data_IF_161555245842
#
_entry.id   IF_161555245842
#
_cell.length_a   1.000
_cell.length_b   1.000
_cell.length_c   1.000
_cell.angle_alpha   90.00
_cell.angle_beta   90.00
_cell.angle_gamma   90.00
#
_symmetry.space_group_name_H-M   'P 1'
#
loop_
_entity.id
_entity.type
_entity.pdbx_description
1 polymer ?
#
# COMPACT_ATOMS: atom_id res chain seq x y z
N UNK A 1 -8.76 18.12 6.59
CA UNK A 1 -8.31 16.37 7.35
C UNK A 1 -7.93 15.34 6.21
N UNK A 2 -6.49 15.16 6.50
CA UNK A 2 -5.62 14.11 6.01
C UNK A 2 -6.45 12.72 5.85
N UNK A 3 -6.05 12.03 4.53
CA UNK A 3 -6.39 10.64 4.25
C UNK A 3 -5.31 10.09 4.26
N UNK A 4 -5.04 8.71 4.88
CA UNK A 4 -3.57 8.00 4.66
C UNK A 4 -4.70 6.70 4.20
N UNK A 5 -3.70 6.39 3.21
CA UNK A 5 -3.65 4.53 2.83
C UNK A 5 -2.68 3.64 3.24
N UNK A 6 -3.41 2.39 3.58
CA UNK A 6 -2.65 1.40 4.38
C UNK A 6 -1.76 0.65 3.23
N UNK A 7 -0.57 0.76 3.23
CA UNK A 7 0.23 -0.26 2.26
C UNK A 7 0.90 -1.28 2.88
N UNK A 8 1.15 -1.77 4.04
CA UNK A 8 1.53 -2.87 4.65
C UNK A 8 1.07 -2.87 5.76
N UNK A 9 1.18 -3.81 6.41
CA UNK A 9 0.46 -3.78 7.80
C UNK A 9 0.85 -5.82 8.78
N UNK A 10 1.02 -5.52 9.89
CA UNK A 10 1.28 -6.39 10.89
C UNK A 10 0.23 -7.51 10.80
N UNK A 11 -1.02 -6.97 10.61
CA UNK A 11 -2.02 -8.15 10.41
C UNK A 11 -2.19 -8.73 9.46
N UNK A 12 -2.35 -10.47 9.41
CA UNK A 12 -2.63 -10.91 8.41
C UNK A 12 -3.49 -10.58 7.78
N UNK A 13 -2.33 -10.63 6.19
CA UNK A 13 -3.95 -10.56 5.28
C UNK A 13 -3.94 -11.91 4.18
N UNK A 14 -5.59 -12.46 4.57
CA UNK A 14 -5.59 -13.53 3.70
C UNK A 14 -5.91 -13.42 2.54
N UNK A 15 -5.26 -13.65 1.75
CA UNK A 15 -5.74 -13.93 -0.29
C UNK A 15 -6.72 -14.92 -0.24
N UNK A 16 -7.41 -14.12 -1.87
CA UNK A 16 -8.23 -15.51 -2.27
C UNK A 16 -8.10 -16.97 -2.68
N UNK A 17 -6.67 -16.87 -2.55
CA UNK A 17 -5.75 -17.98 -2.93
C UNK A 17 -5.44 -19.00 -1.50
N UNK A 18 -5.86 -18.87 -0.76
CA UNK A 18 -5.57 -19.08 0.58
C UNK A 18 -4.03 -19.06 1.05
N UNK A 19 -3.50 -17.47 0.64
CA UNK A 19 -2.26 -17.63 0.85
C UNK A 19 -2.15 -16.50 2.27
N UNK A 20 -1.50 -16.74 3.41
CA UNK A 20 -1.41 -15.64 4.37
C UNK A 20 -0.23 -14.88 3.99
N UNK A 21 -0.52 -13.53 4.14
CA UNK A 21 0.77 -12.60 3.82
C UNK A 21 0.70 -11.44 5.37
N UNK A 22 2.00 -11.10 5.98
CA UNK A 22 1.75 -10.89 7.06
C UNK A 22 3.39 -10.19 6.92
N UNK A 23 3.33 -8.57 7.19
CA UNK A 23 4.26 -7.66 6.82
C UNK A 23 4.93 -7.49 8.48
N UNK A 24 6.37 -7.63 8.63
CA UNK A 24 7.20 -6.85 9.90
C UNK A 24 6.48 -5.72 10.95
N UNK A 25 6.66 -4.30 9.59
CA UNK A 25 6.03 -3.65 10.38
C UNK A 25 4.71 -2.78 9.50
N UNK A 26 4.10 -1.90 9.87
CA UNK A 26 3.07 -1.45 9.56
C UNK A 26 3.40 0.03 8.89
N UNK A 27 2.85 0.16 7.77
CA UNK A 27 3.05 1.44 6.66
C UNK A 27 1.73 2.65 6.35
N UNK A 28 1.69 3.04 6.10
CA UNK A 28 0.81 4.06 5.46
C UNK A 28 1.46 5.56 4.43
N UNK A 29 0.63 5.63 3.65
CA UNK A 29 1.06 6.69 2.36
C UNK A 29 -0.13 8.03 2.95
N UNK A 30 0.33 8.94 2.97
CA UNK A 30 -0.77 10.33 2.87
C UNK A 30 -1.01 10.51 1.97
N UNK A 31 -2.35 10.76 1.40
CA UNK A 31 -3.45 11.05 0.41
C UNK A 31 -4.42 11.78 0.28
N UNK A 32 -4.33 12.63 -0.95
CA UNK A 32 -5.17 13.55 -0.97
C UNK A 32 -7.13 12.37 -0.94
N UNK A 33 -7.88 13.91 -1.31
CA UNK A 33 -9.61 13.72 -1.87
C UNK A 33 -9.45 12.50 -3.21
N UNK A 34 -8.00 12.66 -3.98
CA UNK A 34 -8.44 11.94 -5.38
C UNK A 34 -7.49 11.31 -5.25
N UNK A 35 -7.14 10.39 -4.00
CA UNK A 35 -6.61 9.44 -3.85
C UNK A 35 -5.02 9.51 -4.87
N UNK A 36 -4.19 10.94 -4.93
CA UNK A 36 -2.97 10.86 -5.36
C UNK A 36 -1.97 11.05 -4.03
N UNK A 37 -1.14 10.81 -4.12
CA UNK A 37 0.17 10.60 -2.90
C UNK A 37 0.50 12.11 -2.82
N UNK A 38 0.42 12.47 -1.57
CA UNK A 38 0.95 13.78 -1.50
C UNK A 38 2.45 13.93 -1.20
N UNK A 39 2.97 12.76 -0.96
CA UNK A 39 4.61 12.19 -1.14
C UNK A 39 4.99 12.05 -2.55
N UNK A 40 6.80 12.36 -2.69
CA UNK A 40 7.33 11.73 -4.35
C UNK A 40 7.52 10.78 -3.88
N UNK A 41 7.78 9.82 -2.85
CA UNK A 41 8.71 8.98 -2.70
C UNK A 41 7.92 7.82 -1.51
N UNK A 42 7.88 6.37 -2.10
CA UNK A 42 7.54 5.75 -1.23
C UNK A 42 8.77 4.69 -0.38
N UNK A 43 8.84 4.16 0.59
CA UNK A 43 9.87 3.36 1.03
C UNK A 43 9.62 2.20 1.45
N UNK A 44 9.49 0.90 1.08
CA UNK A 44 9.40 -0.15 1.74
C UNK A 44 8.40 -1.26 0.65
N UNK A 45 7.93 -2.69 1.26
CA UNK A 45 7.46 -3.22 0.13
C UNK A 45 5.90 -2.97 0.19
N UNK A 46 5.28 -2.63 -0.80
CA UNK A 46 3.83 -2.65 -0.83
C UNK A 46 3.07 -4.11 -1.21
N UNK A 47 1.38 -3.84 -0.73
CA UNK A 47 1.08 -4.83 -0.96
C UNK A 47 0.64 -4.96 -2.30
N UNK A 48 0.58 -5.83 -3.16
CA UNK A 48 0.27 -5.67 -4.85
C UNK A 48 -1.61 -5.52 -4.68
N UNK A 49 -2.37 -5.89 -3.58
CA UNK A 49 -3.38 -5.46 -3.32
C UNK A 49 -4.03 -3.93 -4.18
N UNK A 50 -3.15 -2.57 -3.56
CA UNK A 50 -3.26 -1.88 -4.28
C UNK A 50 -2.97 -1.15 -5.97
N UNK A 51 -3.01 -1.81 -6.64
CA UNK A 51 -3.23 -2.09 -7.99
C UNK A 51 -4.47 -1.93 -8.48
N UNK A 52 -5.07 -2.75 -7.57
CA UNK A 52 -6.39 -3.19 -7.53
C UNK A 52 -7.44 -1.50 -7.32
N UNK A 53 -6.66 -1.06 -6.24
CA UNK A 53 -7.66 0.04 -5.98
C UNK A 53 -7.44 1.26 -5.91
N UNK A 54 -6.78 1.26 -7.45
CA UNK A 54 -7.02 2.78 -7.90
C UNK A 54 -5.87 3.23 -7.60
N UNK A 55 -4.75 2.43 -6.72
CA UNK A 55 -3.23 3.41 -6.32
C UNK A 55 -2.55 3.48 -7.17
N UNK A 56 -2.35 3.59 -8.55
CA UNK A 56 -1.82 3.45 -9.33
C UNK A 56 -0.13 4.27 -9.69
N UNK A 57 -0.19 5.24 -9.31
CA UNK A 57 0.85 6.24 -9.09
C UNK A 57 1.63 5.58 -7.63
N UNK A 58 1.41 5.50 -6.55
CA UNK A 58 1.68 4.60 -5.38
C UNK A 58 2.64 3.62 -5.74
N UNK A 59 2.11 2.26 -6.44
CA UNK A 59 2.36 1.33 -7.10
C UNK A 59 3.62 2.09 -7.90
N UNK A 60 3.44 2.78 -8.75
CA UNK A 60 4.72 3.05 -9.73
C UNK A 60 5.88 3.79 -9.02
N UNK A 61 5.80 4.40 -7.94
CA UNK A 61 6.66 4.69 -7.40
C UNK A 61 7.52 4.30 -6.57
N UNK A 62 6.68 2.77 -6.40
CA UNK A 62 7.30 1.68 -5.26
C UNK A 62 8.35 0.91 -6.04
N UNK A 63 9.74 0.68 -5.55
CA UNK A 63 10.45 -0.31 -6.28
C UNK A 63 9.79 -2.13 -6.08
N UNK A 64 9.50 -2.21 -4.90
CA UNK A 64 9.11 -3.64 -4.44
C UNK A 64 7.68 -3.77 -4.60
N UNK A 65 6.64 -5.02 -4.74
CA UNK A 65 5.27 -5.17 -5.13
C UNK A 65 5.13 -6.96 -4.24
N UNK A 66 4.27 -7.29 -3.27
CA UNK A 66 4.84 -8.12 -3.01
C UNK A 66 3.08 -9.17 -3.30
#
# INVERSE_FOLDING_TARGET
MGRAGILCTCKELKRDNGMIIRYDDNAAVVIDQELNSIGTRVFGVIAGELRHLSFTKIVSLTPEVL
#
